data_IF_446260384865
#
_entry.id   IF_446260384865
#
_cell.length_a   1.000
_cell.length_b   1.000
_cell.length_c   1.000
_cell.angle_alpha   90.00
_cell.angle_beta   90.00
_cell.angle_gamma   90.00
#
_symmetry.space_group_name_H-M   'P 1'
#
loop_
_entity.id
_entity.type
_entity.pdbx_description
1 polymer ?
#
# COMPACT_ATOMS: atom_id res chain seq x y z
N UNK A 1 22.31 56.22 25.37
CA UNK A 1 23.42 55.30 25.02
C UNK A 1 22.83 53.55 25.93
N UNK A 2 21.87 54.05 27.42
CA UNK A 2 21.52 52.48 27.71
C UNK A 2 20.15 52.10 26.82
N UNK A 3 19.38 52.84 26.08
CA UNK A 3 18.49 52.46 25.74
C UNK A 3 18.70 51.96 24.25
N UNK A 4 20.09 52.17 23.48
CA UNK A 4 19.93 51.71 22.00
C UNK A 4 21.20 50.02 22.45
N UNK A 5 21.66 49.95 23.65
CA UNK A 5 22.34 48.83 24.17
C UNK A 5 21.18 47.88 24.54
N UNK A 6 19.92 48.51 24.93
CA UNK A 6 18.64 47.14 25.35
C UNK A 6 17.99 47.15 24.42
N UNK A 7 17.50 47.65 22.86
CA UNK A 7 16.64 47.89 21.87
C UNK A 7 17.99 46.33 20.86
N UNK A 8 18.98 46.91 21.18
CA UNK A 8 20.02 45.74 20.24
C UNK A 8 20.16 44.68 20.67
N UNK A 9 20.33 44.50 22.27
CA UNK A 9 19.84 43.22 23.20
C UNK A 9 18.72 42.43 22.38
N UNK A 10 17.72 43.18 22.12
CA UNK A 10 15.78 42.51 22.74
C UNK A 10 15.92 42.10 20.75
N UNK A 11 16.78 42.64 19.79
CA UNK A 11 16.57 42.34 18.50
C UNK A 11 17.91 41.09 18.22
N UNK A 12 18.85 40.97 18.91
CA UNK A 12 19.86 39.65 19.39
C UNK A 12 18.90 38.65 19.25
N UNK A 13 18.44 38.64 20.68
CA UNK A 13 17.33 37.62 21.10
C UNK A 13 16.48 37.04 19.85
N UNK A 14 15.82 37.63 19.14
CA UNK A 14 14.89 37.28 18.27
C UNK A 14 15.52 36.64 17.19
N UNK A 15 16.81 36.44 16.53
CA UNK A 15 17.45 35.59 15.81
C UNK A 15 17.85 33.93 16.21
N UNK A 16 17.82 33.64 17.34
CA UNK A 16 17.52 32.46 18.24
C UNK A 16 16.63 31.73 18.45
N UNK A 17 14.97 32.21 17.90
CA UNK A 17 13.71 31.30 18.21
C UNK A 17 13.38 31.07 16.72
N UNK A 18 14.06 29.99 16.31
CA UNK A 18 13.37 29.55 14.63
C UNK A 18 13.81 28.85 13.70
N UNK A 19 15.21 28.67 13.99
CA UNK A 19 15.47 27.55 13.14
C UNK A 19 15.14 26.00 12.67
N UNK A 20 14.64 25.51 13.73
CA UNK A 20 14.17 23.89 13.71
C UNK A 20 13.21 24.11 12.21
N UNK A 21 12.00 24.85 12.13
CA UNK A 21 11.00 24.49 11.67
C UNK A 21 11.36 25.20 9.77
N UNK A 22 13.11 25.69 9.87
CA UNK A 22 13.20 25.32 8.68
C UNK A 22 14.05 24.72 7.96
N UNK A 23 14.36 23.87 8.47
CA UNK A 23 15.64 22.61 8.46
C UNK A 23 14.43 21.34 7.78
N UNK A 24 14.94 20.67 6.86
CA UNK A 24 14.04 19.40 6.64
C UNK A 24 14.01 18.10 7.15
N UNK A 25 14.84 17.77 8.57
CA UNK A 25 14.36 16.99 9.57
C UNK A 25 13.06 17.54 10.33
N UNK A 26 13.21 18.78 10.73
CA UNK A 26 11.99 19.73 11.45
C UNK A 26 10.99 19.35 10.40
N UNK A 27 10.91 20.16 9.30
CA UNK A 27 9.80 19.68 8.16
C UNK A 27 8.70 18.21 8.43
N UNK A 28 9.36 17.37 7.99
CA UNK A 28 9.39 16.26 8.61
C UNK A 28 8.83 15.67 9.63
N UNK A 29 9.86 16.10 10.89
CA UNK A 29 8.65 16.01 12.07
C UNK A 29 7.46 16.84 12.25
N UNK A 30 7.23 17.92 11.64
CA UNK A 30 6.37 18.63 11.47
C UNK A 30 4.95 17.64 10.59
N UNK A 31 5.53 17.26 10.08
CA UNK A 31 4.47 16.53 9.03
C UNK A 31 3.78 15.01 9.40
N UNK A 32 4.95 14.75 10.28
CA UNK A 32 4.88 13.68 11.06
C UNK A 32 3.49 13.93 12.21
N UNK A 33 3.85 14.85 13.29
CA UNK A 33 2.74 15.27 13.89
C UNK A 33 1.75 15.72 13.35
N UNK A 34 1.60 16.51 12.13
CA UNK A 34 0.20 16.38 11.68
C UNK A 34 -0.56 14.93 11.32
N UNK A 35 0.46 13.79 10.59
CA UNK A 35 -0.32 12.12 10.42
C UNK A 35 -0.87 12.02 11.26
N UNK A 36 0.02 12.18 12.72
CA UNK A 36 -0.43 11.50 13.87
C UNK A 36 -1.97 12.10 14.49
N UNK A 37 -1.63 13.34 14.55
CA UNK A 37 -2.95 14.16 14.99
C UNK A 37 -4.23 13.41 13.72
N UNK A 38 -4.00 13.42 13.08
CA UNK A 38 -5.01 12.57 11.97
C UNK A 38 -5.04 11.52 11.80
N UNK A 39 -4.58 10.67 12.77
CA UNK A 39 -5.12 8.88 12.74
C UNK A 39 -3.94 8.49 11.19
N UNK A 40 -3.28 8.99 11.20
CA UNK A 40 -2.37 8.68 9.87
C UNK A 40 -0.81 8.25 10.54
N UNK A 41 -1.37 7.23 11.44
CA UNK A 41 -0.02 6.35 12.22
C UNK A 41 0.97 5.94 11.44
N UNK A 42 1.37 5.75 9.95
CA UNK A 42 1.98 4.84 9.55
C UNK A 42 2.93 6.15 8.63
N UNK A 43 2.23 7.11 8.08
CA UNK A 43 3.12 8.42 7.61
C UNK A 43 3.70 9.07 8.67
N UNK A 44 3.40 8.91 9.73
CA UNK A 44 3.82 9.70 11.12
C UNK A 44 5.35 8.99 11.40
N UNK A 45 5.13 7.69 11.47
CA UNK A 45 6.54 6.80 11.27
C UNK A 45 7.80 7.02 10.77
N UNK A 46 6.83 6.78 9.34
CA UNK A 46 7.72 6.98 8.32
C UNK A 46 8.36 8.51 8.28
N UNK A 47 7.61 9.05 8.39
CA UNK A 47 8.24 11.08 8.52
C UNK A 47 9.64 10.90 9.55
N UNK A 48 9.04 10.37 10.99
CA UNK A 48 9.77 10.63 12.11
C UNK A 48 11.28 9.99 12.11
N UNK A 49 10.95 8.67 11.47
CA UNK A 49 12.48 7.91 10.96
C UNK A 49 13.07 8.60 9.70
N UNK A 50 12.58 8.75 8.58
CA UNK A 50 13.24 9.99 7.89
C UNK A 50 13.67 10.79 8.32
N UNK A 51 13.23 12.15 9.47
CA UNK A 51 13.96 12.78 10.21
C UNK A 51 14.95 12.23 11.05
N UNK A 52 15.17 11.43 11.59
CA UNK A 52 15.99 10.97 12.52
C UNK A 52 17.40 10.38 12.33
N UNK A 53 17.11 9.98 10.81
CA UNK A 53 17.60 9.11 9.64
C UNK A 53 18.82 10.33 9.44
N UNK A 54 18.56 11.27 9.17
CA UNK A 54 18.89 13.17 8.78
C UNK A 54 19.90 13.45 10.36
N UNK A 55 18.75 13.47 11.23
CA UNK A 55 19.79 14.17 12.22
C UNK A 55 18.87 13.20 13.58
N UNK A 56 19.56 11.91 13.75
CA UNK A 56 19.44 11.03 15.08
C UNK A 56 19.64 11.74 16.68
N UNK A 57 19.75 12.75 16.79
CA UNK A 57 19.70 13.50 17.91
C UNK A 57 18.81 14.63 17.63
N UNK A 58 17.78 14.50 17.01
CA UNK A 58 16.70 15.70 17.11
C UNK A 58 15.39 15.19 17.54
N UNK A 59 15.41 15.49 19.34
CA UNK A 59 14.67 15.36 20.09
C UNK A 59 13.32 15.29 19.82
N UNK A 60 12.30 16.28 19.38
CA UNK A 60 11.51 16.26 18.77
C UNK A 60 11.06 14.90 18.12
N UNK A 61 11.33 14.76 17.18
CA UNK A 61 11.32 13.38 16.57
C UNK A 61 11.44 11.82 17.15
N UNK A 62 12.86 12.02 18.29
CA UNK A 62 13.00 11.03 19.38
C UNK A 62 11.95 10.81 19.92
N UNK A 63 11.08 11.84 20.66
CA UNK A 63 9.73 11.59 21.36
C UNK A 63 8.47 11.21 20.53
N UNK A 64 8.69 11.71 19.44
CA UNK A 64 7.18 11.81 18.33
C UNK A 64 7.15 10.01 18.11
N UNK A 65 8.34 9.39 17.74
CA UNK A 65 8.53 8.00 16.71
C UNK A 65 8.21 7.45 17.79
N UNK A 66 8.44 7.20 18.96
CA UNK A 66 7.90 6.23 20.13
C UNK A 66 6.07 5.83 20.45
N UNK A 67 5.58 6.93 20.48
CA UNK A 67 3.99 7.46 20.56
C UNK A 67 3.43 6.97 18.92
N UNK A 68 4.16 7.45 18.02
CA UNK A 68 3.45 6.92 16.41
C UNK A 68 3.87 5.60 16.32
N UNK A 69 4.70 5.24 16.82
CA UNK A 69 5.02 3.74 16.56
C UNK A 69 4.33 3.04 17.20
N UNK A 70 3.81 2.79 18.11
CA UNK A 70 3.16 1.91 19.16
C UNK A 70 1.65 2.33 18.67
N UNK A 71 1.46 3.42 17.98
CA UNK A 71 0.18 3.61 17.82
C UNK A 71 -0.15 3.34 16.20
N UNK A 72 0.39 3.27 15.43
CA UNK A 72 0.44 2.02 14.57
C UNK A 72 0.81 0.60 14.51
N UNK A 73 1.29 0.17 15.35
CA UNK A 73 1.25 -1.18 15.75
C UNK A 73 0.12 -1.84 16.62
N UNK A 74 -0.76 -1.04 17.44
CA UNK A 74 -1.72 -1.42 18.08
C UNK A 74 -3.04 -1.04 16.68
N UNK A 75 -2.97 -0.38 15.94
CA UNK A 75 -3.78 0.27 14.68
C UNK A 75 -3.83 -1.34 14.17
N UNK A 76 -2.83 -1.62 13.83
CA UNK A 76 -3.04 -2.78 12.84
C UNK A 76 -3.44 -3.84 13.37
N UNK A 77 -2.38 -3.86 14.39
CA UNK A 77 -3.23 -5.46 15.43
C UNK A 77 -4.56 -5.56 15.78
N UNK A 78 -5.39 -4.34 16.14
CA UNK A 78 -6.50 -4.08 16.08
C UNK A 78 -7.36 -4.71 14.63
N UNK A 79 -6.88 -4.11 13.88
CA UNK A 79 -7.17 -4.30 12.29
C UNK A 79 -7.07 -6.22 12.10
N UNK A 80 -6.15 -6.60 12.28
CA UNK A 80 -6.24 -7.84 12.02
C UNK A 80 -6.97 -8.79 13.33
N UNK A 81 -7.61 -8.65 14.70
CA UNK A 81 -7.95 -9.10 15.16
C UNK A 81 -9.18 -8.70 14.60
N UNK A 82 -10.03 -7.52 14.13
CA UNK A 82 -11.54 -7.74 13.83
C UNK A 82 -11.31 -8.50 12.20
N UNK A 83 -10.50 -8.42 11.62
CA UNK A 83 -10.20 -9.74 10.25
C UNK A 83 -10.54 -10.71 10.47
N UNK A 84 -9.47 -11.30 11.72
CA UNK A 84 -9.95 -12.83 12.16
C UNK A 84 -11.17 -13.11 12.41
N UNK A 85 -12.46 -12.01 13.11
CA UNK A 85 -13.69 -12.60 13.34
C UNK A 85 -14.35 -12.04 11.97
N UNK A 86 -14.41 -11.33 11.00
CA UNK A 86 -14.57 -10.99 10.21
C UNK A 86 -15.39 -12.41 9.19
N UNK A 87 -16.39 -12.52 8.43
CA UNK A 87 -17.28 -13.20 7.41
C UNK A 87 -17.02 -12.56 6.28
N UNK A 88 -16.14 -11.76 5.66
CA UNK A 88 -15.67 -11.36 4.44
C UNK A 88 -15.07 -12.11 3.60
N UNK A 89 -15.33 -12.45 2.48
CA UNK A 89 -15.06 -13.73 1.50
C UNK A 89 -12.99 -13.65 1.58
N UNK A 90 -12.59 -12.61 0.91
CA UNK A 90 -11.43 -12.11 0.91
C UNK A 90 -10.54 -11.65 1.88
N UNK A 91 -11.02 -11.92 2.91
CA UNK A 91 -10.46 -11.27 4.69
C UNK A 91 -9.20 -11.65 4.56
N UNK A 92 -8.46 -12.63 4.04
CA UNK A 92 -7.32 -12.65 3.99
C UNK A 92 -6.02 -12.43 3.40
N UNK A 93 -6.70 -11.61 2.37
CA UNK A 93 -5.86 -10.59 1.24
C UNK A 93 -5.49 -9.48 2.43
N UNK A 94 -6.29 -9.04 2.87
CA UNK A 94 -6.37 -7.73 3.75
C UNK A 94 -5.40 -8.07 5.26
N UNK A 95 -5.54 -9.07 5.60
CA UNK A 95 -4.85 -9.85 6.86
C UNK A 95 -3.16 -9.97 6.18
N UNK A 96 -3.15 -10.40 5.05
CA UNK A 96 -1.76 -9.97 4.41
C UNK A 96 -1.07 -9.02 4.83
N UNK A 97 -1.80 -7.93 3.96
CA UNK A 97 -2.00 -6.61 3.68
C UNK A 97 -1.61 -6.35 5.01
N UNK A 98 -2.07 -6.37 6.35
CA UNK A 98 -1.71 -5.71 7.72
C UNK A 98 -0.31 -6.34 8.20
N UNK A 99 -0.23 -7.46 7.97
CA UNK A 99 1.36 -8.38 8.13
C UNK A 99 2.22 -7.56 7.70
N UNK A 100 1.69 -6.94 6.11
CA UNK A 100 3.01 -6.43 5.11
C UNK A 100 3.44 -5.14 6.17
N UNK A 101 2.48 -4.17 6.99
CA UNK A 101 2.32 -2.88 7.08
C UNK A 101 3.18 -3.42 8.38
N UNK A 102 2.86 -3.74 9.06
CA UNK A 102 3.49 -4.30 10.28
C UNK A 102 5.26 -4.68 10.14
N UNK A 103 5.62 -5.20 9.09
CA UNK A 103 6.81 -5.85 8.70
C UNK A 103 7.83 -4.51 8.07
N UNK A 104 6.61 -3.67 7.19
CA UNK A 104 7.27 -2.10 6.93
C UNK A 104 7.58 -1.38 8.20
N UNK A 105 6.49 -0.89 9.14
CA UNK A 105 6.65 -0.59 10.09
C UNK A 105 8.59 -0.93 11.29
N UNK A 106 8.48 -2.40 11.26
CA UNK A 106 9.30 -3.08 11.84
C UNK A 106 10.76 -2.38 11.06
N UNK A 107 10.90 -2.81 9.96
CA UNK A 107 12.13 -2.60 9.05
C UNK A 107 12.81 -1.35 9.43
N UNK A 108 11.31 -0.51 8.54
CA UNK A 108 11.77 1.14 9.47
C UNK A 108 12.24 1.50 10.58
N UNK A 109 11.86 1.31 11.39
CA UNK A 109 13.17 1.37 13.15
C UNK A 109 13.92 0.43 13.08
N UNK A 110 14.31 -0.72 12.45
CA UNK A 110 15.47 -1.80 11.93
C UNK A 110 16.45 -0.85 11.72
N UNK A 111 16.37 0.33 10.51
CA UNK A 111 17.20 0.98 9.83
C UNK A 111 17.72 2.40 10.31
N UNK A 112 17.11 2.51 11.48
CA UNK A 112 17.06 3.97 12.15
C UNK A 112 18.67 3.72 12.32
N UNK A 113 19.68 4.73 12.75
CA UNK A 113 20.64 4.81 13.47
C UNK A 113 20.65 5.12 15.07
N UNK A 114 21.38 4.60 15.90
CA UNK A 114 21.14 4.10 17.35
C UNK A 114 21.11 5.45 17.94
N UNK A 115 19.99 5.78 18.48
CA UNK A 115 19.21 7.10 19.06
C UNK A 115 19.39 6.92 20.33
N UNK A 116 20.65 8.18 21.24
CA UNK A 116 20.69 8.23 22.06
C UNK A 116 19.75 9.25 22.73
N UNK A 117 19.49 9.57 23.96
CA UNK A 117 18.90 10.30 24.89
C UNK A 117 19.99 11.23 24.95
N UNK A 118 19.88 12.79 24.68
CA UNK A 118 20.73 13.87 24.85
C UNK A 118 21.53 13.85 26.29
N UNK A 119 20.83 13.98 26.97
CA UNK A 119 20.71 14.35 28.30
C UNK A 119 21.20 13.47 29.04
N UNK A 120 20.58 11.80 28.92
CA UNK A 120 21.17 11.20 30.12
C UNK A 120 22.69 9.67 29.09
N UNK A 121 22.37 10.10 27.83
CA UNK A 121 23.51 9.28 27.48
C UNK A 121 22.77 7.74 26.62
N UNK A 122 21.67 7.34 27.35
CA UNK A 122 21.09 6.29 27.51
C UNK A 122 20.68 5.47 25.39
N UNK A 123 20.26 4.45 25.08
CA UNK A 123 20.08 3.97 23.85
C UNK A 123 18.28 4.02 24.14
N UNK A 124 17.79 4.95 23.11
CA UNK A 124 16.52 4.57 22.96
C UNK A 124 16.47 3.23 22.37
N UNK A 125 15.21 2.41 22.96
CA UNK A 125 14.94 1.13 21.77
C UNK A 125 13.78 1.05 21.95
N UNK A 126 13.30 0.90 20.57
CA UNK A 126 12.20 0.66 19.56
C UNK A 126 11.87 -0.67 19.78
N UNK A 127 11.00 -1.15 20.59
CA UNK A 127 10.79 -2.98 20.28
C UNK A 127 9.94 -3.27 18.88
N UNK A 128 10.60 -3.88 18.14
CA UNK A 128 10.16 -4.76 17.12
C UNK A 128 9.65 -6.18 17.43
N UNK A 129 8.25 -6.43 16.80
CA UNK A 129 7.85 -8.18 16.91
C UNK A 129 8.40 -8.63 15.59
N UNK A 130 8.35 -10.06 15.58
CA UNK A 130 8.63 -10.44 14.39
C UNK A 130 6.92 -11.19 13.92
N UNK A 131 6.86 -10.16 12.83
CA UNK A 131 5.85 -10.99 12.07
C UNK A 131 5.47 -11.87 10.62
N UNK A 132 7.09 -11.70 10.50
CA UNK A 132 7.11 -12.51 9.04
C UNK A 132 6.51 -14.12 9.49
N UNK A 133 7.22 -14.69 10.18
CA UNK A 133 6.73 -16.23 10.71
C UNK A 133 5.28 -16.46 10.98
N UNK A 134 4.46 -15.12 10.85
CA UNK A 134 3.00 -15.25 11.73
C UNK A 134 2.13 -15.16 10.18
N UNK A 135 2.81 -14.77 9.01
CA UNK A 135 1.88 -14.41 7.82
C UNK A 135 2.02 -15.51 7.23
N UNK A 136 2.67 -16.36 7.32
CA UNK A 136 2.33 -17.79 6.21
C UNK A 136 1.19 -18.67 6.33
N UNK A 137 -0.09 -18.76 7.02
CA UNK A 137 -1.30 -18.91 6.95
C UNK A 137 -1.83 -18.80 7.10
N UNK A 138 -1.95 -16.90 7.06
CA UNK A 138 -2.82 -16.05 6.23
C UNK A 138 -2.52 -16.10 4.59
N UNK A 139 -1.16 -16.16 4.36
CA UNK A 139 -0.96 -16.28 2.61
C UNK A 139 -1.62 -17.76 1.85
N UNK A 140 -1.27 -18.72 2.78
CA UNK A 140 -2.38 -20.23 2.40
C UNK A 140 -3.27 -19.92 1.98
N UNK A 141 -3.94 -19.27 3.50
CA UNK A 141 -5.74 -19.10 3.07
C UNK A 141 -6.00 -18.07 2.23
N UNK A 142 -5.26 -17.18 1.62
CA UNK A 142 -5.69 -16.34 0.76
C UNK A 142 -5.40 -16.95 -0.86
N UNK A 143 -4.43 -17.88 -0.79
CA UNK A 143 -4.00 -18.31 -1.93
C UNK A 143 -5.64 -19.59 -2.25
N UNK A 144 -5.62 -20.02 -0.81
CA UNK A 144 -6.84 -21.11 -1.32
C UNK A 144 -8.30 -20.92 -1.52
N UNK A 145 -8.46 -19.21 -1.33
CA UNK A 145 -10.11 -18.63 -1.36
C UNK A 145 -9.76 -18.19 -3.00
N UNK A 146 -8.84 -17.55 -3.23
CA UNK A 146 -8.84 -17.18 -4.75
C UNK A 146 -8.83 -18.41 -5.27
N UNK A 147 -8.51 -19.47 -5.01
CA UNK A 147 -8.45 -20.91 -6.40
C UNK A 147 -9.27 -21.55 -5.89
N UNK A 148 -10.46 -21.20 -5.03
CA UNK A 148 -11.62 -21.71 -4.69
C UNK A 148 -12.83 -20.84 -5.80
N UNK A 149 -12.53 -20.20 -5.50
CA UNK A 149 -12.92 -19.04 -6.19
C UNK A 149 -12.80 -19.37 -7.83
N UNK A 150 -12.00 -18.88 -8.33
CA UNK A 150 -11.47 -19.52 -9.88
C UNK A 150 -12.10 -20.81 -10.21
N UNK A 151 -12.14 -22.00 -9.38
CA UNK A 151 -13.09 -23.10 -9.61
C UNK A 151 -14.73 -22.87 -9.79
N UNK A 152 -15.26 -22.13 -8.73
CA UNK A 152 -16.48 -21.60 -8.38
C UNK A 152 -16.19 -21.15 -9.88
N UNK A 153 -16.22 -19.66 -10.09
CA UNK A 153 -16.23 -19.62 -11.61
C UNK A 153 -16.14 -20.38 -13.22
N UNK A 154 -14.98 -20.80 -13.35
CA UNK A 154 -14.42 -21.87 -13.89
C UNK A 154 -16.06 -22.68 -14.81
N UNK A 155 -16.84 -22.69 -13.95
CA UNK A 155 -17.92 -23.55 -14.32
C UNK A 155 -18.63 -23.02 -15.32
N UNK A 156 -18.92 -21.67 -15.63
CA UNK A 156 -19.77 -20.74 -16.59
C UNK A 156 -18.81 -20.96 -17.36
N UNK A 157 -19.95 -20.87 -18.65
CA UNK A 157 -20.15 -20.44 -20.06
C UNK A 157 -19.36 -19.09 -20.52
N UNK A 158 -20.12 -17.98 -19.78
CA UNK A 158 -19.91 -16.57 -19.82
C UNK A 158 -18.92 -16.22 -19.86
N UNK A 159 -17.96 -15.41 -21.19
CA UNK A 159 -16.74 -14.77 -21.25
C UNK A 159 -16.30 -13.76 -20.46
N UNK A 160 -16.56 -12.98 -19.93
CA UNK A 160 -16.37 -12.71 -18.84
C UNK A 160 -16.69 -12.94 -17.40
N UNK A 161 -17.34 -14.20 -16.99
CA UNK A 161 -16.58 -14.99 -16.03
C UNK A 161 -16.02 -16.04 -16.11
N UNK A 162 -15.40 -16.62 -17.41
CA UNK A 162 -13.78 -16.69 -17.30
C UNK A 162 -12.81 -16.50 -17.37
N UNK A 163 -13.07 -14.95 -17.67
CA UNK A 163 -11.80 -14.02 -17.42
C UNK A 163 -11.66 -13.52 -15.99
N UNK A 164 -12.69 -13.93 -15.42
CA UNK A 164 -12.65 -13.50 -13.83
C UNK A 164 -12.05 -14.92 -13.18
N UNK A 165 -12.63 -15.81 -13.80
CA UNK A 165 -12.08 -17.00 -12.84
C UNK A 165 -10.64 -17.59 -13.44
N UNK A 166 -10.31 -16.61 -14.67
CA UNK A 166 -8.16 -16.53 -14.71
C UNK A 166 -7.68 -15.36 -14.02
N UNK A 167 -8.33 -14.11 -13.65
CA UNK A 167 -8.15 -13.66 -12.42
C UNK A 167 -7.65 -14.25 -11.43
N UNK A 168 -8.95 -14.79 -11.00
CA UNK A 168 -8.53 -15.48 -9.63
C UNK A 168 -7.65 -16.61 -9.52
N UNK A 169 -7.37 -17.21 -10.13
CA UNK A 169 -6.35 -18.31 -10.37
C UNK A 169 -5.06 -17.24 -10.52
N UNK A 170 -4.58 -16.22 -11.16
CA UNK A 170 -3.60 -15.54 -10.83
C UNK A 170 -3.27 -14.94 -9.27
N UNK A 171 -4.44 -14.44 -9.08
CA UNK A 171 -4.64 -13.96 -7.57
C UNK A 171 -3.50 -14.76 -6.88
N UNK A 172 -4.71 -16.29 -6.89
CA UNK A 172 -4.00 -17.51 -5.65
C UNK A 172 -2.13 -17.72 -6.06
N UNK A 173 -1.94 -17.73 -7.53
CA UNK A 173 -0.35 -17.60 -7.52
C UNK A 173 0.69 -16.48 -7.37
N UNK A 174 -0.17 -15.56 -7.16
CA UNK A 174 0.08 -14.15 -6.54
C UNK A 174 0.89 -14.12 -4.95
N UNK A 175 -0.14 -15.07 -4.39
CA UNK A 175 -0.11 -15.62 -2.81
C UNK A 175 1.00 -16.74 -2.78
N UNK A 176 0.64 -17.99 -3.26
CA UNK A 176 1.51 -19.11 -3.74
C UNK A 176 1.86 -19.49 -4.79
N UNK A 177 3.39 -19.11 -5.07
CA UNK A 177 3.78 -19.65 -6.58
C UNK A 177 3.43 -20.36 -7.31
N UNK A 178 3.63 -21.39 -7.09
CA UNK A 178 3.14 -23.16 -7.29
C UNK A 178 1.92 -23.50 -6.38
N UNK A 179 0.73 -22.68 -6.20
CA UNK A 179 -0.46 -22.88 -5.29
C UNK A 179 -1.34 -24.48 -6.40
N UNK A 180 -1.18 -25.63 -6.01
CA UNK A 180 -1.69 -26.96 -6.64
C UNK A 180 -1.68 -26.69 -8.12
N UNK A 181 -2.48 -26.59 -8.81
CA UNK A 181 -2.48 -26.75 -10.18
C UNK A 181 -3.01 -25.23 -10.91
N UNK A 182 -3.21 -24.21 -9.99
CA UNK A 182 -3.81 -22.71 -10.49
C UNK A 182 -2.99 -22.37 -11.69
N UNK A 183 -1.84 -23.03 -12.18
CA UNK A 183 -1.22 -22.17 -13.20
C UNK A 183 -1.81 -22.28 -14.31
N UNK A 184 -2.27 -23.81 -14.44
CA UNK A 184 -2.44 -24.75 -15.48
C UNK A 184 -3.67 -24.13 -15.80
N UNK A 185 -4.79 -24.20 -14.64
CA UNK A 185 -6.21 -24.02 -14.89
C UNK A 185 -6.12 -22.33 -15.00
N UNK A 186 -5.34 -21.12 -14.56
CA UNK A 186 -5.24 -19.71 -15.55
C UNK A 186 -4.77 -19.96 -16.85
N UNK A 187 -4.20 -20.52 -17.13
CA UNK A 187 -3.94 -20.43 -18.80
C UNK A 187 -5.20 -20.80 -19.21
N UNK A 188 -6.00 -22.17 -19.04
CA UNK A 188 -7.03 -22.63 -19.37
C UNK A 188 -7.94 -21.66 -19.71
N UNK A 189 -8.52 -20.99 -18.35
CA UNK A 189 -9.27 -19.64 -18.23
C UNK A 189 -9.14 -18.85 -19.10
N UNK A 190 -8.10 -18.18 -19.21
CA UNK A 190 -7.53 -17.59 -20.19
C UNK A 190 -7.56 -17.48 -21.42
N UNK A 191 -6.94 -18.50 -21.82
CA UNK A 191 -7.95 -18.92 -23.42
C UNK A 191 -8.99 -18.91 -23.54
N UNK A 192 -9.94 -19.48 -22.60
CA UNK A 192 -10.99 -20.04 -23.11
C UNK A 192 -11.59 -18.60 -22.86
N UNK A 193 -11.28 -17.45 -22.22
CA UNK A 193 -11.89 -16.00 -22.29
C UNK A 193 -11.57 -15.27 -23.06
N UNK A 194 -10.91 -15.94 -24.73
CA UNK A 194 -10.38 -14.90 -25.55
C UNK A 194 -11.97 -15.00 -26.23
N UNK A 195 -12.11 -13.34 -26.59
CA UNK A 195 -13.11 -13.17 -28.18
C UNK A 195 -12.56 -13.37 -29.19
N UNK A 196 -12.73 -14.22 -30.14
CA UNK A 196 -11.91 -14.10 -31.25
C UNK A 196 -13.35 -13.11 -32.33
N UNK A 197 -12.25 -12.52 -33.11
CA UNK A 197 -13.37 -11.11 -34.13
C UNK A 197 -12.77 -11.68 -35.77
N UNK A 198 -13.61 -12.06 -35.98
CA UNK A 198 -13.14 -11.57 -37.68
C UNK A 198 -13.74 -10.36 -38.05
N UNK A 199 -12.64 -9.65 -38.98
CA UNK A 199 -13.21 -8.22 -39.16
C UNK A 199 -12.86 -8.61 -41.18
N UNK A 200 -13.59 -8.31 -41.57
CA UNK A 200 -13.47 -8.77 -42.93
C UNK A 200 -13.78 -6.82 -44.01
N UNK A 201 -13.06 -6.69 -44.59
CA UNK A 201 -12.99 -5.15 -45.34
C UNK A 201 -14.56 -5.86 -46.43
N UNK A 202 -15.35 -4.51 -46.95
CA UNK A 202 -16.05 -4.94 -47.41
C UNK A 202 -16.41 -3.42 -48.41
N UNK A 203 -16.89 -3.69 -49.40
CA UNK A 203 -17.10 -2.28 -50.73
C UNK A 203 -18.39 -1.43 -50.06
N UNK A 204 -19.20 -0.47 -50.00
CA UNK A 204 -20.16 0.08 -49.95
C UNK A 204 -20.54 0.33 -51.48
N UNK A 205 -21.68 -0.38 -51.87
CA UNK A 205 -22.20 -0.17 -53.20
C UNK A 205 -23.13 0.74 -53.42
N UNK A 206 -23.90 1.14 -51.82
CA UNK A 206 -24.65 2.22 -52.22
C UNK A 206 -24.78 3.69 -52.74
N UNK A 207 -23.62 4.02 -53.14
CA UNK A 207 -22.77 5.45 -53.59
C UNK A 207 -23.46 6.47 -53.11
N UNK A 208 -23.89 6.41 -51.52
CA UNK A 208 -24.48 7.32 -50.71
C UNK A 208 -22.86 7.96 -50.08
N UNK A 209 -22.74 9.24 -50.18
CA UNK A 209 -21.50 9.89 -49.35
C UNK A 209 -21.76 9.90 -47.28
N UNK A 210 -23.00 9.46 -47.27
CA UNK A 210 -23.21 10.08 -45.68
C UNK A 210 -23.95 8.77 -45.30
N UNK A 211 -24.34 7.59 -45.88
CA UNK A 211 -25.37 7.07 -45.00
C UNK A 211 -24.91 5.54 -45.54
N UNK A 212 -24.18 4.61 -44.62
CA UNK A 212 -23.59 3.27 -44.87
C UNK A 212 -25.28 2.71 -45.45
N UNK A 213 -24.79 1.93 -46.71
CA UNK A 213 -26.18 0.83 -46.72
C UNK A 213 -26.49 -0.12 -45.69
N UNK A 214 -27.57 -1.02 -46.28
CA UNK A 214 -27.76 -2.30 -45.19
C UNK A 214 -26.96 -2.95 -45.10
N UNK A 215 -26.42 -3.69 -44.20
CA UNK A 215 -25.27 -4.90 -44.25
C UNK A 215 -25.70 -6.23 -45.17
N UNK A 216 -26.80 -6.18 -45.14
CA UNK A 216 -27.52 -7.43 -46.38
C UNK A 216 -27.36 -7.04 -47.63
N UNK A 217 -27.41 -5.96 -48.16
CA UNK A 217 -26.90 -5.08 -49.65
C UNK A 217 -25.60 -5.46 -50.08
N UNK A 218 -24.55 -6.20 -48.87
CA UNK A 218 -23.37 -5.66 -48.50
C UNK A 218 -21.98 -6.98 -49.21
N UNK A 219 -23.64 -7.55 -48.35
CA UNK A 219 -22.45 -9.32 -47.92
C UNK A 219 -23.12 -10.28 -49.06
N UNK A 220 -24.51 -10.07 -49.44
CA UNK A 220 -25.02 -11.05 -50.14
C UNK A 220 -24.56 -11.01 -51.92
N UNK A 221 -24.02 -12.05 -52.64
CA UNK A 221 -23.50 -11.81 -53.80
C UNK A 221 -24.84 -12.71 -54.32
N UNK A 222 -25.12 -12.13 -55.15
CA UNK A 222 -25.97 -12.40 -56.55
C UNK A 222 -26.33 -13.78 -57.09
#
# INVERSE_FOLDING_TARGET
MKLINLIILSSFSLWLAGCASFTAYGRLEKQARKAYQSGNYDQAVYDCAYALRINPNYEPAQFLIQDTFKAAVIEHEANLNNLYSSKEKFRWDKIVSEFNNLISLNRTIDQLPALRNKSTGELIVLETTDYSSQMDPAIQMAAETHYNEGMTLSSSNDLKIKKQAAKEFKMALGFVSEYRDASQKYEKMRQAAILRMAIMPFEDKTGTRRKYGSVSEVIMDD
#
